data_IF_870871351566
#
_entry.id   IF_870871351566
#
_cell.length_a   1.000
_cell.length_b   1.000
_cell.length_c   1.000
_cell.angle_alpha   90.00
_cell.angle_beta   90.00
_cell.angle_gamma   90.00
#
_symmetry.space_group_name_H-M   'P 1'
#
loop_
_entity.id
_entity.type
_entity.pdbx_description
1 polymer ?
#
# COMPACT_ATOMS: atom_id res chain seq x y z
N UNK A 1 -12.82 6.92 38.33
CA UNK A 1 -11.07 6.50 38.36
C UNK A 1 -10.53 6.08 37.07
N UNK A 2 -9.54 6.80 36.48
CA UNK A 2 -9.00 6.49 35.19
C UNK A 2 -8.39 4.83 35.14
N UNK A 3 -9.12 4.22 34.10
CA UNK A 3 -8.77 2.43 34.29
C UNK A 3 -7.20 2.71 33.86
N UNK A 4 -6.68 3.55 33.05
CA UNK A 4 -5.41 3.42 32.33
C UNK A 4 -4.42 3.21 32.85
N UNK A 5 -4.60 4.03 34.53
CA UNK A 5 -3.58 4.43 34.86
C UNK A 5 -2.77 3.04 36.05
N UNK A 6 -3.74 1.69 36.10
CA UNK A 6 -3.21 0.78 36.54
C UNK A 6 -2.98 -0.39 35.96
N UNK A 7 -2.84 -0.51 34.59
CA UNK A 7 -2.77 -1.28 33.39
C UNK A 7 -1.07 -1.82 33.72
N UNK A 8 -0.90 -2.89 33.95
CA UNK A 8 0.60 -3.55 33.92
C UNK A 8 0.80 -3.71 32.76
N UNK A 9 2.24 -3.00 32.10
CA UNK A 9 2.48 -2.96 30.27
C UNK A 9 3.61 -3.75 30.29
N UNK A 10 3.44 -4.88 30.02
CA UNK A 10 4.24 -5.99 29.77
C UNK A 10 4.79 -6.42 28.04
N UNK A 11 5.51 -7.17 27.80
CA UNK A 11 5.99 -7.53 26.26
C UNK A 11 5.45 -8.68 26.15
N UNK A 12 5.05 -9.60 27.06
CA UNK A 12 4.21 -10.67 26.66
C UNK A 12 2.89 -10.12 25.60
N UNK A 13 2.27 -8.84 26.26
CA UNK A 13 1.25 -8.29 25.58
C UNK A 13 1.30 -8.18 23.73
N UNK A 14 2.43 -8.25 23.17
CA UNK A 14 2.85 -8.38 21.97
C UNK A 14 2.41 -9.89 20.73
N UNK A 15 2.85 -10.90 22.03
CA UNK A 15 2.62 -12.43 21.82
C UNK A 15 1.16 -12.89 21.38
N UNK A 16 0.13 -12.24 22.00
CA UNK A 16 -1.51 -12.42 21.62
C UNK A 16 -1.85 -12.78 20.08
N UNK A 17 -2.09 -14.06 19.73
CA UNK A 17 -2.34 -14.52 18.25
C UNK A 17 -3.75 -13.36 18.24
N UNK A 18 -3.46 -12.56 16.57
CA UNK A 18 -4.77 -12.18 16.28
C UNK A 18 -4.75 -11.18 16.78
N UNK A 19 -3.72 -10.24 17.93
CA UNK A 19 -4.44 -9.16 18.15
C UNK A 19 -2.73 -8.11 18.21
N UNK A 20 -3.23 -6.52 18.19
CA UNK A 20 -2.43 -5.59 17.86
C UNK A 20 -2.05 -5.34 19.48
N UNK A 21 -0.70 -4.66 19.66
CA UNK A 21 -0.27 -4.19 21.09
C UNK A 21 -1.83 -3.11 21.92
N UNK A 22 -2.01 -2.68 20.53
CA UNK A 22 -3.14 -1.34 20.75
C UNK A 22 -4.56 -2.47 21.34
N UNK A 23 -5.08 -3.30 20.51
CA UNK A 23 -6.20 -4.25 20.80
C UNK A 23 -5.82 -5.15 22.07
N UNK A 24 -4.75 -5.25 22.28
CA UNK A 24 -4.89 -5.74 23.57
C UNK A 24 -5.10 -4.94 24.98
N UNK A 25 -4.57 -3.57 24.97
CA UNK A 25 -4.52 -2.31 25.34
C UNK A 25 -6.18 -1.87 25.37
N UNK A 26 -6.61 -2.20 24.51
CA UNK A 26 -8.27 -1.58 24.16
C UNK A 26 -9.20 -3.16 25.16
N UNK A 27 -8.84 -3.87 24.85
CA UNK A 27 -9.48 -5.26 25.64
C UNK A 27 -9.44 -5.12 27.09
N UNK A 28 -8.35 -4.07 27.65
CA UNK A 28 -8.08 -4.31 29.22
C UNK A 28 -8.96 -2.18 29.76
N UNK A 29 -9.34 -1.35 28.60
CA UNK A 29 -8.94 -0.47 28.61
C UNK A 29 -9.98 0.54 27.69
N UNK A 30 -10.91 -0.24 27.59
CA UNK A 30 -12.07 0.31 26.51
C UNK A 30 -12.16 1.21 26.33
N UNK A 31 -12.32 2.27 25.28
CA UNK A 31 -12.20 3.46 24.50
C UNK A 31 -14.16 4.38 24.96
N UNK A 32 -14.82 3.42 25.50
CA UNK A 32 -16.19 3.56 25.23
C UNK A 32 -16.46 4.08 27.01
N UNK A 33 -15.33 3.76 27.65
CA UNK A 33 -15.50 4.21 29.24
C UNK A 33 -14.99 5.60 29.19
N UNK A 34 -14.50 6.12 28.06
CA UNK A 34 -14.13 7.55 28.09
C UNK A 34 -14.70 9.02 27.50
N UNK A 35 -15.99 8.09 27.38
CA UNK A 35 -17.16 8.76 26.01
C UNK A 35 -17.64 10.03 27.24
N UNK A 36 -17.35 11.40 26.22
CA UNK A 36 -17.79 12.40 27.08
C UNK A 36 -16.62 13.46 28.76
N UNK A 37 -15.39 12.53 28.25
CA UNK A 37 -14.48 12.68 29.18
C UNK A 37 -13.05 13.51 27.91
N UNK A 38 -12.38 14.70 28.75
CA UNK A 38 -10.96 15.28 28.21
C UNK A 38 -9.93 13.97 27.46
N UNK A 39 -10.26 12.68 27.66
CA UNK A 39 -9.91 11.51 27.05
C UNK A 39 -10.46 10.65 25.86
N UNK A 40 -11.85 10.83 25.54
CA UNK A 40 -12.28 10.68 24.61
C UNK A 40 -11.63 10.44 22.97
N UNK A 41 -10.63 11.79 22.87
CA UNK A 41 -10.69 11.52 21.12
C UNK A 41 -8.81 10.48 21.64
N UNK A 42 -8.67 10.09 22.60
CA UNK A 42 -7.29 9.17 23.06
C UNK A 42 -7.97 7.96 22.37
N UNK A 43 -6.81 7.18 21.88
CA UNK A 43 -7.30 5.35 21.97
C UNK A 43 -6.27 4.92 22.82
N UNK A 44 -6.56 3.48 23.45
CA UNK A 44 -5.82 2.89 24.54
C UNK A 44 -4.37 3.59 24.64
N UNK A 45 -3.98 3.18 23.41
CA UNK A 45 -2.30 3.22 23.38
C UNK A 45 -1.75 5.04 23.76
N UNK A 46 -2.59 6.08 23.09
CA UNK A 46 -2.40 7.37 23.09
C UNK A 46 -2.39 7.68 24.99
N UNK A 47 -3.54 6.79 25.80
CA UNK A 47 -4.16 7.21 27.01
C UNK A 47 -2.79 6.74 27.66
N UNK A 48 -1.82 5.62 27.72
CA UNK A 48 -0.84 5.09 27.84
C UNK A 48 0.19 6.00 27.48
N UNK A 49 0.35 6.66 26.32
CA UNK A 49 1.61 7.65 26.26
C UNK A 49 1.38 8.62 27.48
N UNK A 50 0.02 9.20 27.29
CA UNK A 50 -0.39 10.17 28.81
C UNK A 50 0.32 10.09 29.85
N UNK A 51 0.01 8.89 30.13
CA UNK A 51 0.08 8.39 31.95
C UNK A 51 2.24 8.72 31.75
N UNK A 52 2.49 8.34 30.89
CA UNK A 52 3.69 7.98 30.99
C UNK A 52 4.52 9.41 30.79
N UNK A 53 3.75 10.38 30.26
CA UNK A 53 4.16 11.84 29.71
C UNK A 53 4.51 12.21 28.45
N UNK A 54 4.59 11.05 27.55
CA UNK A 54 6.01 11.12 26.47
C UNK A 54 4.82 11.34 25.16
N UNK A 55 5.59 12.48 24.73
CA UNK A 55 5.28 13.64 23.57
C UNK A 55 6.00 13.22 22.46
N UNK A 56 5.11 12.12 21.17
CA UNK A 56 6.29 11.57 20.09
C UNK A 56 6.50 12.70 19.03
N UNK A 57 5.23 13.58 19.30
CA UNK A 57 5.74 14.85 18.05
C UNK A 57 5.17 15.86 19.14
N UNK A 58 5.39 17.82 17.81
CA UNK A 58 5.39 18.23 17.97
C UNK A 58 6.44 19.28 18.63
N UNK A 59 6.28 20.66 18.67
CA UNK A 59 7.15 21.37 19.29
C UNK A 59 8.23 20.83 20.61
N UNK A 60 7.60 20.38 21.75
CA UNK A 60 7.95 19.70 22.65
C UNK A 60 7.69 18.42 22.79
N UNK A 61 8.37 17.60 21.63
CA UNK A 61 8.66 16.26 21.08
C UNK A 61 9.89 15.80 22.53
N UNK A 62 9.62 14.71 22.96
CA UNK A 62 10.63 14.23 24.03
C UNK A 62 11.48 13.61 23.15
N UNK A 63 12.93 13.26 23.87
CA UNK A 63 13.71 12.11 23.74
C UNK A 63 13.36 10.86 23.43
N UNK A 64 13.85 10.08 22.59
CA UNK A 64 13.45 8.58 22.70
C UNK A 64 14.03 7.73 24.25
N UNK A 65 14.93 8.59 25.49
CA UNK A 65 15.03 8.19 26.62
C UNK A 65 13.94 8.17 27.56
N UNK A 66 12.83 9.25 27.35
CA UNK A 66 11.51 9.15 28.31
C UNK A 66 10.29 7.55 27.85
N UNK A 67 10.70 6.90 26.97
CA UNK A 67 10.22 5.31 26.88
C UNK A 67 11.38 4.04 27.44
N UNK A 68 12.61 4.32 28.19
CA UNK A 68 13.20 4.11 29.00
C UNK A 68 13.29 4.17 30.57
N UNK A 69 12.49 5.00 30.74
CA UNK A 69 12.98 5.05 32.44
C UNK A 69 12.19 4.63 33.10
N UNK A 70 11.35 3.46 32.71
CA UNK A 70 10.57 2.92 33.19
C UNK A 70 10.70 1.65 32.91
N UNK A 71 10.42 0.05 33.46
CA UNK A 71 10.02 -0.88 32.70
C UNK A 71 8.61 -0.96 31.51
N UNK A 72 7.57 -0.39 32.42
CA UNK A 72 6.16 -0.48 31.67
C UNK A 72 5.67 0.32 30.36
N UNK A 73 6.88 1.58 30.40
CA UNK A 73 6.90 2.86 29.70
C UNK A 73 7.85 1.70 28.16
N UNK A 74 9.07 1.10 28.55
CA UNK A 74 9.67 0.64 27.49
C UNK A 74 8.74 -0.67 26.86
N UNK A 75 7.95 -0.80 27.00
CA UNK A 75 7.01 -1.54 26.51
C UNK A 75 6.27 -1.08 25.66
N UNK A 76 5.56 0.37 25.75
CA UNK A 76 5.09 1.14 24.15
C UNK A 76 6.13 1.56 22.88
N UNK A 77 7.10 0.98 23.64
CA UNK A 77 8.06 1.61 21.99
C UNK A 77 8.38 0.82 21.05
N UNK A 78 8.05 -0.49 21.00
CA UNK A 78 7.68 -1.17 19.95
C UNK A 78 6.37 -0.86 18.60
N UNK A 79 5.41 -0.55 20.00
CA UNK A 79 3.95 -0.44 19.28
C UNK A 79 4.25 1.65 18.18
N UNK A 80 5.28 2.15 19.25
CA UNK A 80 5.80 3.33 18.75
C UNK A 80 6.32 2.89 17.28
N UNK A 81 7.56 2.52 17.21
CA UNK A 81 8.11 2.01 16.09
C UNK A 81 6.77 1.47 14.93
N UNK A 82 6.24 0.49 15.16
CA UNK A 82 5.05 0.05 14.47
C UNK A 82 4.47 1.11 13.92
N UNK A 83 3.51 1.89 14.52
CA UNK A 83 2.92 3.17 14.17
C UNK A 83 3.49 3.83 13.06
N UNK A 84 4.90 4.29 13.71
CA UNK A 84 5.16 5.42 12.72
C UNK A 84 5.66 4.75 11.66
N UNK A 85 5.93 3.58 11.49
CA UNK A 85 6.12 2.74 9.94
C UNK A 85 5.05 2.72 9.07
N UNK A 86 3.80 2.01 9.84
CA UNK A 86 2.51 2.48 9.22
C UNK A 86 1.96 3.41 8.65
N UNK A 87 1.87 4.45 9.34
CA UNK A 87 1.77 6.01 9.10
C UNK A 87 3.01 6.27 7.60
N UNK A 88 4.04 6.25 7.80
CA UNK A 88 4.71 6.41 6.13
C UNK A 88 4.58 5.46 4.99
N UNK A 89 3.72 4.31 5.13
CA UNK A 89 3.39 3.42 4.31
C UNK A 89 2.15 3.91 3.84
N UNK A 90 1.32 3.77 4.74
CA UNK A 90 -0.19 4.50 4.46
C UNK A 90 0.18 5.93 3.35
N UNK A 91 0.97 7.21 3.90
CA UNK A 91 1.33 8.13 2.84
C UNK A 91 1.76 7.89 1.88
N UNK A 92 2.47 7.03 1.54
CA UNK A 92 2.86 6.65 0.31
C UNK A 92 2.35 5.56 -0.46
N UNK A 93 1.03 5.19 -0.04
CA UNK A 93 0.56 3.52 -0.16
C UNK A 93 -0.65 4.66 -1.51
N UNK A 94 0.21 3.86 -2.74
CA UNK A 94 -0.58 3.88 -4.26
C UNK A 94 -1.06 2.51 -4.44
N UNK A 95 -0.97 1.76 -4.01
CA UNK A 95 -1.91 0.49 -3.99
C UNK A 95 -3.42 0.16 -4.26
N UNK A 96 -3.80 0.98 -3.46
CA UNK A 96 -5.54 1.24 -3.53
C UNK A 96 -6.21 2.12 -4.31
N UNK A 97 -5.32 2.62 -5.52
CA UNK A 97 -5.60 3.00 -7.02
C UNK A 97 -5.43 2.07 -7.89
N UNK A 98 -4.80 0.81 -7.44
CA UNK A 98 -4.47 -0.05 -8.32
C UNK A 98 -5.31 -1.29 -8.41
N UNK A 99 -5.07 -1.78 -7.25
CA UNK A 99 -5.53 -3.04 -6.54
C UNK A 99 -7.21 -3.35 -6.59
N UNK A 100 -8.18 -4.35 -7.13
CA UNK A 100 -9.06 -4.33 -6.97
C UNK A 100 -10.12 -5.05 -6.03
N UNK A 101 -8.89 -5.56 -5.14
CA UNK A 101 -9.83 -6.47 -4.31
C UNK A 101 -8.34 -7.19 -3.52
N UNK A 102 -8.22 -6.75 -2.22
CA UNK A 102 -7.11 -7.38 -0.97
C UNK A 102 -7.85 -8.57 -0.34
N UNK A 103 -6.92 -9.53 -0.92
CA UNK A 103 -7.17 -11.14 0.04
C UNK A 103 -6.08 -11.13 1.57
N UNK A 104 -6.49 -11.30 2.50
CA UNK A 104 -5.73 -11.66 3.77
C UNK A 104 -5.57 -12.80 3.50
N UNK A 105 -4.43 -14.10 4.04
CA UNK A 105 -4.69 -15.05 4.20
C UNK A 105 -3.51 -15.52 5.29
N UNK A 106 -3.71 -16.68 5.86
CA UNK A 106 -2.97 -17.19 6.61
C UNK A 106 -2.19 -18.00 6.77
N UNK A 107 -2.34 -18.44 5.45
CA UNK A 107 -1.41 -19.51 5.07
C UNK A 107 -0.29 -18.68 3.66
N UNK A 108 1.02 -19.20 3.77
CA UNK A 108 1.65 -19.09 2.26
C UNK A 108 1.36 -19.77 0.94
N UNK A 109 0.96 -20.56 1.22
CA UNK A 109 0.17 -20.82 0.11
C UNK A 109 -1.45 -20.27 -0.36
N UNK A 110 -1.33 -19.25 -1.26
CA UNK A 110 -2.58 -19.54 -2.47
C UNK A 110 -2.40 -19.36 -3.97
N UNK A 111 -3.96 -19.66 -4.26
CA UNK A 111 -4.62 -19.83 -5.51
C UNK A 111 -5.25 -18.82 -6.17
N UNK A 112 -5.00 -17.96 -6.49
CA UNK A 112 -6.59 -16.91 -6.92
C UNK A 112 -7.03 -17.96 -7.66
N UNK A 113 -9.04 -17.26 -7.87
CA UNK A 113 -9.82 -17.48 -8.74
C UNK A 113 -9.82 -16.82 -10.17
N UNK A 114 -9.92 -17.65 -11.22
CA UNK A 114 -9.78 -17.36 -12.83
C UNK A 114 -10.84 -17.81 -13.50
N UNK A 115 -11.15 -16.79 -14.24
CA UNK A 115 -12.58 -16.49 -14.99
C UNK A 115 -12.23 -16.11 -16.70
N UNK A 116 -12.27 -17.26 -17.44
CA UNK A 116 -11.88 -16.51 -19.09
C UNK A 116 -13.09 -17.07 -19.77
N UNK A 117 -13.92 -15.97 -20.02
CA UNK A 117 -15.00 -17.04 -20.93
C UNK A 117 -14.95 -16.41 -21.88
N UNK A 118 -14.95 -17.82 -23.22
CA UNK A 118 -15.40 -17.27 -24.56
C UNK A 118 -15.53 -15.87 -24.84
N UNK A 119 -15.35 -15.53 -26.01
CA UNK A 119 -15.89 -14.72 -26.43
C UNK A 119 -17.20 -14.31 -26.75
N UNK A 120 -17.81 -15.54 -27.29
CA UNK A 120 -18.96 -15.93 -27.73
C UNK A 120 -19.90 -16.52 -26.39
N UNK A 121 -19.18 -16.83 -25.07
CA UNK A 121 -20.14 -16.55 -23.73
C UNK A 121 -20.12 -15.56 -23.18
N UNK A 122 -19.14 -14.78 -23.25
CA UNK A 122 -19.18 -12.89 -22.74
C UNK A 122 -20.35 -12.12 -23.77
N UNK A 123 -21.00 -12.75 -24.86
CA UNK A 123 -22.78 -11.91 -25.67
C UNK A 123 -23.59 -12.36 -25.13
N UNK A 124 -23.65 -13.11 -23.46
CA UNK A 124 -24.91 -13.30 -23.30
C UNK A 124 -26.01 -13.40 -23.68
N UNK A 125 -26.20 -14.26 -25.01
CA UNK A 125 -26.99 -14.25 -25.79
C UNK A 125 -28.40 -14.84 -25.44
N UNK A 126 -29.73 -13.84 -26.02
CA UNK A 126 -30.93 -14.30 -25.49
C UNK A 126 -31.55 -16.01 -25.78
N UNK A 127 -31.51 -16.91 -24.78
CA UNK A 127 -31.89 -18.23 -24.45
C UNK A 127 -33.32 -18.14 -24.51
N UNK A 128 -33.99 -19.54 -25.82
CA UNK A 128 -35.27 -19.89 -26.11
C UNK A 128 -35.76 -20.67 -25.23
N UNK A 129 -37.02 -20.71 -24.59
CA UNK A 129 -37.47 -21.54 -23.97
C UNK A 129 -37.17 -23.12 -23.86
N UNK A 130 -36.70 -23.52 -22.43
CA UNK A 130 -36.12 -24.90 -22.55
C UNK A 130 -34.76 -24.77 -23.89
N UNK A 131 -34.20 -23.76 -23.50
CA UNK A 131 -32.67 -24.20 -24.41
C UNK A 131 -31.27 -24.04 -22.99
N UNK A 132 -30.64 -25.00 -23.64
CA UNK A 132 -29.20 -24.57 -21.92
C UNK A 132 -28.80 -23.42 -21.81
N UNK A 133 -29.17 -22.23 -20.69
CA UNK A 133 -28.02 -21.39 -20.40
C UNK A 133 -26.61 -21.35 -20.39
N UNK A 134 -26.26 -20.17 -20.91
CA UNK A 134 -24.92 -20.32 -21.20
C UNK A 134 -23.90 -20.55 -19.76
N UNK A 135 -22.67 -21.24 -20.03
CA UNK A 135 -22.64 -21.69 -18.47
C UNK A 135 -20.91 -21.28 -18.49
N UNK A 136 -20.53 -20.04 -17.27
CA UNK A 136 -19.45 -19.83 -17.43
C UNK A 136 -18.28 -20.26 -16.30
N UNK A 137 -17.77 -20.75 -16.30
CA UNK A 137 -16.93 -22.02 -15.30
C UNK A 137 -15.52 -20.97 -14.54
N UNK A 138 -15.57 -20.96 -13.15
CA UNK A 138 -14.62 -20.49 -12.25
C UNK A 138 -13.96 -21.58 -11.70
N UNK A 139 -12.45 -21.28 -12.28
CA UNK A 139 -11.74 -22.32 -11.76
C UNK A 139 -10.64 -21.51 -10.73
N UNK A 140 -10.06 -22.41 -9.73
CA UNK A 140 -8.36 -22.01 -9.44
C UNK A 140 -7.35 -21.95 -10.47
N UNK A 141 -6.61 -20.61 -10.46
CA UNK A 141 -5.32 -20.71 -11.16
C UNK A 141 -4.61 -22.29 -10.69
N UNK A 142 -3.80 -22.75 -11.83
CA UNK A 142 -2.74 -23.87 -11.69
C UNK A 142 -1.76 -23.13 -10.78
N UNK A 143 -1.08 -22.05 -10.81
CA UNK A 143 0.01 -21.66 -10.15
C UNK A 143 -0.33 -20.84 -8.84
N UNK A 144 1.07 -20.85 -7.63
CA UNK A 144 0.58 -20.25 -6.50
C UNK A 144 1.42 -18.51 -7.04
N UNK A 145 0.16 -18.26 -5.91
CA UNK A 145 0.48 -16.25 -5.80
C UNK A 145 2.01 -16.29 -5.10
N UNK A 146 3.07 -15.39 -6.16
CA UNK A 146 4.27 -15.42 -5.39
C UNK A 146 4.06 -14.39 -4.27
N UNK A 147 4.71 -14.69 -2.91
CA UNK A 147 4.07 -14.02 -2.17
C UNK A 147 5.77 -13.10 -1.51
N UNK A 148 6.61 -12.07 -1.12
CA UNK A 148 7.08 -11.06 -1.56
C UNK A 148 6.85 -10.74 0.13
N UNK A 149 8.27 -11.26 1.46
CA UNK A 149 8.56 -10.54 1.95
C UNK A 149 9.43 -8.96 1.71
N UNK A 150 8.88 -7.78 2.43
CA UNK A 150 9.41 -6.44 2.20
C UNK A 150 9.66 -6.17 3.38
N UNK A 151 10.59 -5.96 4.04
CA UNK A 151 10.86 -5.20 5.46
C UNK A 151 12.52 -4.82 5.22
N UNK A 152 12.74 -3.73 6.45
CA UNK A 152 13.88 -3.04 6.87
C UNK A 152 14.26 -3.60 8.38
N UNK A 153 15.44 -3.82 8.20
CA UNK A 153 15.97 -4.05 10.15
C UNK A 153 17.06 -2.42 10.65
N UNK A 154 16.55 -2.08 11.33
CA UNK A 154 17.27 -1.10 12.10
C UNK A 154 17.83 -1.39 13.18
N UNK A 155 18.89 -0.88 12.80
CA UNK A 155 19.93 -1.28 13.69
C UNK A 155 20.82 -0.06 14.36
N UNK A 156 20.87 0.11 15.65
CA UNK A 156 20.99 1.58 16.14
C UNK A 156 21.82 1.20 17.65
N UNK A 157 23.01 1.96 18.16
CA UNK A 157 23.25 1.90 19.66
C UNK A 157 22.23 2.24 20.49
N UNK A 158 22.09 2.05 21.77
CA UNK A 158 21.31 3.00 22.50
C UNK A 158 21.83 4.25 22.85
N UNK A 159 22.87 4.61 22.62
CA UNK A 159 23.72 5.91 23.27
C UNK A 159 23.12 6.78 22.14
N UNK A 160 23.12 6.08 20.73
CA UNK A 160 22.88 7.07 19.65
C UNK A 160 21.66 7.80 19.46
N UNK A 161 20.68 6.64 19.80
CA UNK A 161 19.10 7.06 19.87
C UNK A 161 18.95 7.40 21.24
N UNK A 162 19.32 7.43 22.47
CA UNK A 162 18.90 7.93 23.17
C UNK A 162 18.31 9.67 23.39
N UNK A 163 19.26 10.29 23.22
CA UNK A 163 19.11 11.81 22.84
C UNK A 163 18.39 12.53 21.74
N UNK A 164 18.49 11.34 20.83
CA UNK A 164 17.88 11.73 19.64
C UNK A 164 16.24 12.37 20.13
N UNK A 165 15.72 13.34 19.59
CA UNK A 165 14.29 14.01 19.36
C UNK A 165 12.84 12.75 18.88
N UNK A 166 12.26 12.84 19.65
CA UNK A 166 11.11 11.09 18.70
C UNK A 166 10.44 11.78 17.65
N UNK A 167 10.17 12.91 17.13
CA UNK A 167 10.12 13.70 16.15
C UNK A 167 11.24 13.03 15.29
N UNK A 168 12.31 13.71 15.06
CA UNK A 168 13.23 13.41 14.12
C UNK A 168 13.35 11.90 13.72
N UNK A 169 13.10 11.11 14.65
CA UNK A 169 13.43 9.77 14.41
C UNK A 169 11.81 9.20 14.21
N UNK A 170 10.64 10.07 13.88
CA UNK A 170 9.26 9.46 13.69
C UNK A 170 9.64 9.65 11.88
N UNK A 171 10.49 10.90 11.43
CA UNK A 171 10.48 11.31 9.80
C UNK A 171 11.34 10.03 9.65
N UNK A 172 12.68 9.50 9.61
CA UNK A 172 12.98 8.13 9.41
C UNK A 172 12.51 6.94 9.57
N UNK A 173 11.47 6.83 10.44
CA UNK A 173 10.55 5.78 10.83
C UNK A 173 9.43 5.42 9.45
N UNK A 174 9.15 7.17 9.23
CA UNK A 174 8.04 7.36 7.95
C UNK A 174 8.54 6.66 6.86
N UNK A 175 10.02 7.34 6.33
CA UNK A 175 10.67 7.03 5.42
C UNK A 175 10.73 5.20 4.84
N UNK A 176 10.96 5.20 5.98
CA UNK A 176 10.82 3.62 6.29
C UNK A 176 9.97 2.63 5.88
N UNK A 177 8.46 3.37 6.06
CA UNK A 177 7.41 2.62 5.57
C UNK A 177 6.88 2.71 4.04
N UNK A 178 7.51 4.53 3.98
CA UNK A 178 7.67 4.76 2.43
C UNK A 178 7.86 3.55 1.39
N UNK A 179 9.54 3.71 1.70
CA UNK A 179 10.21 2.65 1.21
C UNK A 179 9.28 1.05 1.05
N UNK A 180 8.89 0.68 2.13
CA UNK A 180 8.32 -0.72 1.92
C UNK A 180 7.12 -0.77 0.47
N UNK A 181 6.23 0.47 1.56
CA UNK A 181 5.27 0.67 0.07
C UNK A 181 5.28 1.10 -1.39
N UNK A 182 6.64 1.48 -1.71
CA UNK A 182 6.85 1.99 -2.99
C UNK A 182 7.53 0.13 -3.00
N UNK A 183 8.31 -0.35 -2.52
CA UNK A 183 8.74 -1.80 -3.24
C UNK A 183 7.35 -2.56 -3.42
N UNK A 184 6.87 -2.55 -2.86
CA UNK A 184 5.27 -3.32 -3.45
C UNK A 184 4.65 -3.17 -4.34
N UNK A 185 4.73 -1.92 -4.50
CA UNK A 185 4.09 -1.10 -5.85
C UNK A 185 4.98 -1.68 -6.69
N UNK A 186 6.18 -1.97 -6.84
CA UNK A 186 7.10 -2.09 -8.01
C UNK A 186 6.51 -3.70 -8.16
N UNK A 187 6.49 -4.62 -6.93
CA UNK A 187 5.92 -5.99 -7.32
C UNK A 187 4.71 -5.80 -7.89
N UNK A 188 3.71 -5.29 -7.23
CA UNK A 188 2.27 -4.63 -8.51
C UNK A 188 2.71 -4.74 -9.54
N UNK A 189 3.56 -3.75 -10.40
CA UNK A 189 3.29 -3.08 -11.97
C UNK A 189 4.71 -4.54 -12.42
N UNK A 190 5.78 -4.71 -11.77
CA UNK A 190 5.74 -6.43 -12.63
C UNK A 190 5.23 -7.26 -12.76
N UNK A 191 3.80 -7.87 -11.97
CA UNK A 191 2.86 -8.51 -12.05
C UNK A 191 2.24 -7.65 -12.97
N UNK A 192 1.71 -6.74 -13.21
CA UNK A 192 1.19 -5.85 -14.26
C UNK A 192 1.80 -6.34 -15.49
N UNK A 193 3.06 -5.79 -15.58
CA UNK A 193 3.70 -6.02 -16.72
C UNK A 193 4.23 -7.64 -17.90
N UNK A 194 4.38 -8.41 -16.52
CA UNK A 194 4.90 -9.45 -17.00
C UNK A 194 4.09 -10.95 -16.43
N UNK A 195 3.03 -10.56 -15.65
CA UNK A 195 2.39 -11.50 -15.30
C UNK A 195 2.84 -12.02 -14.02
N UNK A 196 1.92 -13.15 -12.95
CA UNK A 196 2.30 -13.47 -11.75
C UNK A 196 3.20 -14.93 -12.30
N UNK A 197 2.60 -15.11 -13.08
CA UNK A 197 3.31 -16.62 -13.95
C UNK A 197 4.61 -16.41 -14.93
N UNK A 198 4.78 -15.14 -15.26
CA UNK A 198 5.71 -14.57 -15.67
C UNK A 198 5.57 -14.91 -17.40
N UNK A 199 4.25 -15.20 -18.02
CA UNK A 199 3.81 -15.96 -19.36
C UNK A 199 2.69 -15.32 -20.05
N UNK A 200 2.38 -14.51 -19.05
CA UNK A 200 1.36 -13.55 -19.05
C UNK A 200 1.24 -12.05 -19.19
N UNK A 201 2.40 -11.62 -20.00
CA UNK A 201 2.60 -10.11 -20.43
C UNK A 201 1.11 -9.15 -20.94
N UNK A 202 1.42 -8.09 -20.55
CA UNK A 202 0.39 -7.07 -20.65
C UNK A 202 0.81 -6.90 -22.43
N UNK A 203 -0.42 -6.17 -22.85
CA UNK A 203 -0.59 -5.90 -24.45
C UNK A 203 0.38 -4.75 -24.94
N UNK A 204 1.25 -4.97 -25.60
CA UNK A 204 2.12 -3.75 -25.90
C UNK A 204 1.22 -3.26 -27.11
N UNK A 205 1.22 -1.83 -27.15
CA UNK A 205 0.97 -0.95 -28.16
C UNK A 205 1.94 -0.14 -28.45
N UNK A 206 2.55 0.18 -29.69
CA UNK A 206 3.58 0.67 -30.05
C UNK A 206 3.49 2.09 -30.57
N UNK A 207 4.04 3.40 -30.60
CA UNK A 207 4.25 4.25 -31.12
C UNK A 207 4.70 4.59 -32.13
N UNK A 208 4.37 5.59 -33.08
CA UNK A 208 5.09 5.52 -34.60
C UNK A 208 6.33 6.71 -33.91
N UNK A 209 5.68 7.62 -33.27
CA UNK A 209 6.58 9.14 -32.80
C UNK A 209 7.27 8.63 -31.31
N UNK A 210 8.49 9.72 -31.11
CA UNK A 210 9.56 9.68 -30.00
C UNK A 210 8.27 10.22 -28.93
N UNK A 211 7.45 10.54 -29.26
CA UNK A 211 6.92 11.49 -27.38
C UNK A 211 5.34 10.73 -27.77
N UNK A 212 4.47 10.74 -26.87
CA UNK A 212 3.06 10.23 -26.83
C UNK A 212 2.33 11.74 -27.45
N UNK A 213 1.63 10.90 -28.34
CA UNK A 213 0.46 12.25 -28.42
C UNK A 213 -1.15 11.87 -28.50
N UNK A 214 -1.76 13.06 -28.88
CA UNK A 214 -3.06 12.51 -27.94
C UNK A 214 -3.80 11.44 -28.85
N UNK A 215 -3.69 10.87 -29.99
CA UNK A 215 -4.11 10.32 -30.71
C UNK A 215 -3.29 8.65 -30.22
N UNK A 216 -2.60 8.73 -29.99
CA UNK A 216 -1.93 7.46 -29.08
C UNK A 216 -2.89 7.13 -27.57
N UNK A 217 -2.72 8.22 -26.69
CA UNK A 217 -3.92 8.09 -25.75
C UNK A 217 -5.14 7.18 -26.05
N UNK A 218 -6.01 7.84 -26.81
CA UNK A 218 -6.90 7.68 -27.21
C UNK A 218 -7.15 5.75 -27.69
N UNK A 219 -5.82 5.68 -28.56
CA UNK A 219 -5.63 4.27 -29.23
C UNK A 219 -5.91 3.27 -27.39
N UNK A 220 -5.00 3.79 -26.55
CA UNK A 220 -4.41 3.23 -25.29
C UNK A 220 -6.10 3.12 -24.51
N UNK A 221 -7.41 4.19 -24.95
CA UNK A 221 -8.50 3.57 -24.32
C UNK A 221 -9.36 2.57 -24.88
N UNK A 222 -9.22 2.78 -26.25
CA UNK A 222 -9.86 2.40 -27.33
C UNK A 222 -9.74 0.29 -27.11
N UNK A 223 -8.17 0.45 -27.10
CA UNK A 223 -7.91 -1.20 -26.74
C UNK A 223 -8.12 -1.75 -25.40
N UNK A 224 -8.59 -1.14 -24.47
CA UNK A 224 -8.57 -1.98 -23.02
C UNK A 224 -10.41 -2.15 -23.41
N UNK A 225 -10.91 -1.69 -24.32
CA UNK A 225 -12.47 -2.00 -24.24
C UNK A 225 -12.79 -3.44 -24.34
N UNK A 226 -13.40 -4.60 -23.87
CA UNK A 226 -14.69 -4.12 -23.16
C UNK A 226 -13.91 -3.60 -21.70
N UNK A 227 -13.09 -2.92 -21.14
CA UNK A 227 -12.85 -2.85 -19.92
C UNK A 227 -12.62 -0.97 -19.70
N UNK A 228 -12.40 -0.80 -18.83
CA UNK A 228 -12.43 0.82 -18.30
C UNK A 228 -10.89 1.25 -18.34
N UNK A 229 -10.43 2.42 -19.30
CA UNK A 229 -9.30 3.19 -18.14
C UNK A 229 -9.37 3.98 -17.19
N UNK A 230 -9.39 3.60 -16.71
CA UNK A 230 -9.26 4.51 -14.32
C UNK A 230 -8.19 4.79 -14.60
N UNK A 231 -6.88 3.67 -14.54
CA UNK A 231 -5.86 4.38 -14.04
C UNK A 231 -4.39 4.54 -15.15
N UNK A 232 -3.71 5.33 -14.66
CA UNK A 232 -2.77 5.46 -15.85
C UNK A 232 -0.93 5.82 -14.90
N UNK A 233 -0.35 4.75 -15.05
CA UNK A 233 0.88 5.01 -14.72
C UNK A 233 2.02 5.34 -15.35
N UNK A 234 2.89 5.99 -15.14
CA UNK A 234 3.71 6.65 -15.33
C UNK A 234 5.20 6.75 -15.19
N UNK A 235 6.34 7.11 -15.61
CA UNK A 235 7.86 7.37 -15.13
C UNK A 235 7.77 9.35 -14.42
N UNK A 236 8.73 9.81 -14.35
CA UNK A 236 8.87 11.42 -14.10
C UNK A 236 9.18 11.66 -15.21
N UNK A 237 9.77 11.32 -16.36
CA UNK A 237 9.71 12.02 -17.76
C UNK A 237 8.66 11.87 -18.79
N UNK A 238 7.83 10.46 -18.75
CA UNK A 238 6.94 10.05 -19.30
C UNK A 238 5.79 10.96 -18.50
N UNK A 239 5.28 11.36 -17.54
CA UNK A 239 4.07 12.05 -16.67
C UNK A 239 4.60 13.51 -17.32
N UNK A 240 6.09 14.32 -17.97
CA UNK A 240 6.06 15.09 -18.30
C UNK A 240 5.27 15.42 -20.00
N UNK A 241 5.58 14.16 -20.40
CA UNK A 241 5.53 13.99 -21.80
C UNK A 241 3.93 14.07 -22.15
N UNK A 242 3.17 13.44 -20.63
CA UNK A 242 1.81 13.06 -21.25
C UNK A 242 1.28 14.63 -21.12
N UNK A 243 1.37 15.47 -19.50
CA UNK A 243 1.27 16.65 -19.18
C UNK A 243 1.69 18.11 -20.47
N UNK A 244 2.36 17.72 -21.22
CA UNK A 244 2.97 18.21 -22.54
C UNK A 244 2.50 18.16 -23.71
N UNK A 245 1.49 17.03 -23.84
CA UNK A 245 0.13 17.13 -24.94
C UNK A 245 -0.69 18.57 -24.93
N UNK A 246 -1.11 18.81 -26.30
CA UNK A 246 -1.43 19.64 -26.49
C UNK A 246 -2.72 20.11 -26.07
N UNK A 247 -3.62 18.92 -26.62
CA UNK A 247 -5.09 19.18 -25.73
C UNK A 247 -5.71 18.59 -24.11
N UNK A 248 -4.38 18.38 -23.66
CA UNK A 248 -4.50 18.19 -22.37
C UNK A 248 -4.17 19.71 -21.48
N UNK A 249 -3.70 20.59 -22.33
CA UNK A 249 -3.27 22.14 -21.52
C UNK A 249 -4.02 22.81 -21.79
N UNK A 250 -5.15 22.66 -20.78
CA UNK A 250 -6.37 23.54 -20.67
C UNK A 250 -6.06 24.22 -19.65
N UNK A 251 -6.46 25.47 -19.45
CA UNK A 251 -6.81 26.46 -18.36
C UNK A 251 -6.99 25.86 -17.21
N UNK A 252 -8.25 25.58 -17.34
CA UNK A 252 -9.25 24.62 -15.85
C UNK A 252 -8.28 23.39 -15.45
N UNK A 253 -7.51 23.08 -15.90
CA UNK A 253 -6.81 21.53 -15.84
C UNK A 253 -5.44 22.22 -15.26
N UNK A 254 -5.10 23.60 -15.96
CA UNK A 254 -3.70 24.40 -14.96
C UNK A 254 -4.29 25.18 -13.38
N UNK A 255 -5.30 25.72 -13.68
CA UNK A 255 -5.90 26.31 -12.29
C UNK A 255 -5.99 25.37 -11.50
N UNK A 256 -6.55 23.87 -11.76
CA UNK A 256 -6.87 23.28 -10.54
C UNK A 256 -5.40 22.49 -10.12
N UNK A 257 -4.66 22.01 -11.43
CA UNK A 257 -3.08 21.85 -10.55
C UNK A 257 -2.44 22.78 -10.00
N UNK A 258 -2.33 24.20 -10.00
CA UNK A 258 -1.82 25.03 -9.33
C UNK A 258 -2.79 25.12 -8.03
N UNK A 259 -4.23 25.00 -7.93
CA UNK A 259 -4.99 25.07 -6.65
C UNK A 259 -4.35 24.22 -5.81
N UNK A 260 -4.68 22.91 -6.37
CA UNK A 260 -4.72 21.48 -5.54
C UNK A 260 -3.61 20.59 -5.37
N UNK A 261 -2.77 21.28 -6.35
CA UNK A 261 -1.16 20.06 -6.56
C UNK A 261 -1.38 18.71 -7.78
N UNK A 262 -2.61 18.67 -7.73
CA UNK A 262 -3.31 17.08 -8.55
C UNK A 262 -3.13 17.11 -9.81
N UNK A 263 -2.84 16.43 -10.52
CA UNK A 263 -2.21 16.13 -12.13
C UNK A 263 -3.09 15.77 -12.55
N UNK A 264 -3.17 16.74 -13.98
CA UNK A 264 -4.22 16.22 -14.96
C UNK A 264 -4.58 15.02 -14.97
N UNK A 265 -6.00 14.72 -15.12
CA UNK A 265 -6.67 13.41 -15.27
C UNK A 265 -6.98 12.87 -16.65
N UNK A 266 -5.91 12.54 -17.76
CA UNK A 266 -6.01 11.84 -18.64
C UNK A 266 -6.81 11.18 -19.31
N UNK A 267 -8.05 11.49 -19.65
CA UNK A 267 -8.75 10.79 -20.32
C UNK A 267 -9.96 10.39 -19.01
N UNK A 268 -9.48 11.12 -18.36
CA UNK A 268 -10.95 10.38 -16.75
C UNK A 268 -10.19 9.42 -16.36
N UNK A 269 -8.75 9.39 -16.41
CA UNK A 269 -8.13 8.37 -15.59
C UNK A 269 -7.10 8.84 -15.26
N UNK A 270 -6.52 8.33 -13.58
CA UNK A 270 -6.06 8.72 -12.43
C UNK A 270 -5.02 8.23 -12.97
N UNK A 271 -3.83 9.49 -13.24
CA UNK A 271 -2.63 9.15 -13.18
C UNK A 271 -1.24 9.49 -12.06
N UNK A 272 -1.32 8.18 -11.80
CA UNK A 272 -0.38 7.74 -10.67
C UNK A 272 1.19 8.32 -11.26
N UNK A 273 1.95 8.98 -10.89
CA UNK A 273 3.39 9.09 -10.75
C UNK A 273 4.22 7.97 -10.01
N UNK A 274 5.13 7.33 -11.12
CA UNK A 274 5.79 5.98 -10.09
C UNK A 274 7.44 6.53 -10.82
N UNK A 275 8.23 7.31 -10.12
CA UNK A 275 9.41 7.31 -10.69
C UNK A 275 10.47 6.07 -10.82
N UNK A 276 10.51 5.11 -10.52
CA UNK A 276 10.93 4.26 -10.87
C UNK A 276 10.81 2.87 -12.05
N UNK A 277 9.34 3.39 -12.75
CA UNK A 277 8.71 3.08 -13.43
C UNK A 277 9.65 3.07 -14.88
N UNK A 278 10.52 2.18 -15.74
CA UNK A 278 10.82 2.95 -17.15
C UNK A 278 10.38 3.71 -18.03
N UNK A 279 11.23 4.58 -18.39
CA UNK A 279 11.11 6.13 -19.35
C UNK A 279 10.24 5.44 -20.36
N UNK A 280 9.61 5.92 -20.93
CA UNK A 280 8.83 5.80 -21.95
C UNK A 280 7.67 4.81 -22.30
N UNK A 281 7.55 4.80 -21.19
CA UNK A 281 6.31 3.54 -20.45
C UNK A 281 5.01 4.11 -20.22
N UNK A 282 3.70 4.05 -20.84
CA UNK A 282 2.56 4.63 -19.87
C UNK A 282 1.73 3.11 -20.03
N UNK A 283 1.50 2.86 -18.84
CA UNK A 283 0.95 1.31 -18.60
C UNK A 283 -0.83 1.89 -18.08
N UNK A 284 -1.73 1.46 -18.98
CA UNK A 284 -3.22 2.07 -18.86
C UNK A 284 -4.09 0.43 -18.57
N UNK A 285 -4.90 0.40 -16.91
CA UNK A 285 -5.62 -0.51 -16.37
C UNK A 285 -7.05 0.12 -16.67
N UNK A 286 -7.68 -1.19 -15.96
CA UNK A 286 -8.89 -0.82 -15.02
C UNK A 286 -8.71 -1.11 -13.66
N UNK A 287 -8.50 -0.69 -12.46
CA UNK A 287 -8.45 -1.03 -11.26
C UNK A 287 -9.43 -1.68 -10.43
N UNK A 288 -10.41 -1.64 -11.10
CA UNK A 288 -11.84 -2.50 -10.66
C UNK A 288 -11.78 -4.09 -10.88
N UNK A 289 -10.87 -4.41 -11.82
CA UNK A 289 -10.51 -5.90 -12.66
C UNK A 289 -9.59 -6.05 -12.67
N UNK A 290 -8.42 -5.22 -12.73
CA UNK A 290 -6.92 -5.43 -13.13
C UNK A 290 -6.12 -6.62 -12.19
N UNK A 291 -6.23 -6.48 -11.01
CA UNK A 291 -4.79 -6.82 -10.00
C UNK A 291 -5.36 -7.60 -8.20
N UNK A 292 -5.30 -8.46 -7.75
CA UNK A 292 -5.92 -8.64 -6.58
C UNK A 292 -4.42 -8.46 -6.13
N UNK A 293 -4.41 -8.11 -4.91
CA UNK A 293 -3.39 -8.16 -3.63
C UNK A 293 -3.26 -9.12 -2.50
N UNK A 294 -2.70 -9.86 -2.06
CA UNK A 294 -2.91 -11.00 -1.81
C UNK A 294 -1.44 -10.57 -0.18
N UNK A 295 -2.23 -10.34 1.22
CA UNK A 295 -1.50 -9.93 2.04
C UNK A 295 -1.64 -11.05 3.18
N UNK A 296 -0.30 -11.41 3.63
CA UNK A 296 -0.11 -12.50 4.42
C UNK A 296 0.52 -12.22 5.72
N UNK A 297 -0.48 -11.64 6.98
CA UNK A 297 -0.13 -11.00 8.31
C UNK A 297 -0.05 -9.56 7.57
N UNK A 298 -0.55 -8.40 8.72
CA UNK A 298 -0.18 -7.39 8.90
C UNK A 298 1.49 -7.02 8.40
N UNK A 299 1.45 -5.42 9.39
CA UNK A 299 3.18 -5.02 9.62
C UNK A 299 3.46 -5.77 10.79
N UNK A 300 4.69 -6.31 10.88
CA UNK A 300 4.96 -7.34 11.18
C UNK A 300 6.02 -6.46 11.98
N UNK A 301 6.58 -6.24 13.54
CA UNK A 301 7.59 -5.47 14.06
C UNK A 301 8.04 -6.43 15.39
N UNK A 302 9.62 -6.70 14.65
CA UNK A 302 10.04 -7.91 15.87
C UNK A 302 11.27 -6.94 15.88
N UNK A 303 10.92 -6.80 17.97
CA UNK A 303 11.65 -6.02 18.54
C UNK A 303 12.74 -6.92 19.41
N UNK A 304 14.16 -6.30 19.42
CA UNK A 304 15.13 -7.53 20.03
C UNK A 304 15.99 -6.34 20.54
N UNK A 305 16.53 -6.55 22.14
CA UNK A 305 17.25 -5.78 22.93
C UNK A 305 18.55 -6.73 23.06
N UNK A 306 19.45 -6.32 22.12
CA UNK A 306 20.87 -7.16 22.44
C UNK A 306 21.54 -6.58 23.59
N UNK A 307 21.16 -6.84 24.85
CA UNK A 307 21.88 -6.53 26.38
C UNK A 307 23.61 -6.23 26.11
N UNK A 308 24.06 -7.46 25.28
CA UNK A 308 25.73 -7.38 25.35
C UNK A 308 26.43 -6.67 24.49
N UNK A 309 26.03 -6.10 23.71
CA UNK A 309 26.33 -4.79 22.62
C UNK A 309 25.87 -3.72 22.81
N UNK A 310 24.64 -3.40 23.37
CA UNK A 310 23.89 -2.17 23.30
C UNK A 310 22.87 -1.74 22.39
N UNK A 311 22.30 -2.55 21.47
CA UNK A 311 22.33 -2.16 19.98
C UNK A 311 20.89 -2.54 20.44
N UNK A 312 20.04 -1.57 19.65
CA UNK A 312 18.09 -1.93 19.62
C UNK A 312 17.87 -2.39 17.69
N UNK A 313 17.71 -3.89 18.10
CA UNK A 313 17.11 -3.88 16.70
C UNK A 313 15.51 -4.23 16.40
N UNK A 314 15.42 -3.25 15.71
CA UNK A 314 13.65 -3.20 15.16
C UNK A 314 13.86 -3.88 13.72
N UNK A 315 13.22 -5.19 13.71
CA UNK A 315 12.52 -5.64 11.98
C UNK A 315 11.49 -5.31 11.86
N UNK A 316 11.10 -4.75 10.69
CA UNK A 316 9.95 -4.53 10.38
C UNK A 316 9.58 -5.05 8.72
N UNK A 317 8.65 -5.52 8.51
CA UNK A 317 8.04 -6.62 7.79
C UNK A 317 6.92 -7.01 7.04
N UNK A 318 6.51 -7.23 6.32
CA UNK A 318 5.62 -7.20 5.24
C UNK A 318 5.49 -7.98 4.04
N UNK A 319 4.43 -8.94 4.04
CA UNK A 319 4.39 -10.08 3.23
C UNK A 319 3.19 -9.57 2.23
N UNK A 320 3.09 -9.57 0.94
CA UNK A 320 1.93 -9.32 -0.27
C UNK A 320 3.14 -9.77 -1.51
N UNK A 321 2.11 -10.62 -2.05
CA UNK A 321 1.98 -10.91 -3.68
C UNK A 321 0.92 -10.31 -4.60
N UNK A 322 0.90 -10.38 -5.85
CA UNK A 322 -0.27 -9.72 -6.25
C UNK A 322 -0.23 -10.98 -7.82
N UNK A 323 -1.62 -10.71 -8.06
CA UNK A 323 -1.92 -11.70 -9.05
C UNK A 323 -2.61 -10.77 -10.46
N UNK A 324 -2.52 -11.16 -11.27
CA UNK A 324 -3.54 -10.75 -12.45
C UNK A 324 -4.89 -11.15 -12.80
N UNK A 325 -5.69 -10.38 -12.72
CA UNK A 325 -7.16 -11.38 -12.71
C UNK A 325 -7.61 -11.64 -13.82
N UNK A 326 -7.28 -10.13 -14.73
CA UNK A 326 -8.30 -10.63 -16.47
C UNK A 326 -6.95 -9.70 -17.03
N UNK A 327 -6.51 -10.69 -18.06
CA UNK A 327 -4.88 -10.06 -18.72
C UNK A 327 -5.21 -9.41 -19.68
N UNK A 328 -6.90 -8.93 -20.02
CA UNK A 328 -7.13 -7.90 -21.19
C UNK A 328 -7.32 -6.48 -20.35
N UNK A 329 -7.62 -6.38 -18.79
CA UNK A 329 -7.70 -4.94 -18.34
C UNK A 329 -6.52 -4.20 -18.34
N UNK A 330 -5.33 -4.77 -18.64
CA UNK A 330 -4.38 -3.97 -18.67
C UNK A 330 -2.93 -3.66 -19.85
N UNK A 331 -3.00 -2.52 -20.33
CA UNK A 331 -2.38 -2.34 -21.95
C UNK A 331 -1.20 -1.59 -21.26
N UNK A 332 0.01 -1.82 -22.24
CA UNK A 332 1.15 -0.94 -22.28
C UNK A 332 1.21 -0.31 -23.67
N UNK A 333 1.30 1.16 -23.55
CA UNK A 333 2.07 1.51 -24.36
C UNK A 333 3.17 2.60 -24.40
N UNK A 334 3.54 2.08 -25.36
CA UNK A 334 5.56 2.24 -25.73
C UNK A 334 5.74 2.85 -26.71
N UNK A 335 6.34 4.38 -26.30
CA UNK A 335 6.57 5.33 -27.30
C UNK A 335 8.15 4.77 -27.46
N UNK A 336 8.94 5.30 -28.87
CA UNK A 336 10.26 4.96 -29.48
C UNK A 336 11.29 6.38 -28.81
N UNK A 337 12.57 5.40 -28.62
CA UNK A 337 13.50 6.72 -28.10
C UNK A 337 13.70 8.00 -28.86
#
# INVERSE_FOLDING_TARGET
>A
MAFYESIKLEKGMYGVPGKSFTDVLESLDPSENYVGSNLEELDAYQRQLKRFSIRVGGVESDRIEKFFQTADSAALFPEYVNRAVRQGMEMANLLPNLVATTTNINSMDYRTITSNPGTEEKTLKPVAEGAAIPQTVIKTQDHLVKLHKRGRMLVASYEALRFQKLDLFTVTLRQIGAYIARAQLGDAVDVLLYGDDGKSPAGAIETASGKPAYGDMVNLWGELAPYQLNTVLASTATTKDILSITEFKDANAGLNFQGTGKLATPLGANLLHMPNLEDKQIIGLDKTCALEMVQAGGVQTDYDKLIDRQLERACISTIAGFTKIFNGAVKVLNYKA
#
